data_IF_892080465809
#
_entry.id   IF_892080465809
#
_cell.length_a   1.000
_cell.length_b   1.000
_cell.length_c   1.000
_cell.angle_alpha   90.00
_cell.angle_beta   90.00
_cell.angle_gamma   90.00
#
_symmetry.space_group_name_H-M   'P 1'
#
loop_
_entity.id
_entity.type
_entity.pdbx_description
1 polymer ?
#
# COMPACT_ATOMS: atom_id res chain seq x y z
N UNK A 1 -58.46 5.22 -30.38
CA UNK A 1 -57.44 3.52 -30.77
C UNK A 1 -56.25 3.91 -31.03
N UNK A 2 -55.39 3.75 -30.22
CA UNK A 2 -54.64 3.67 -29.19
C UNK A 2 -53.78 4.63 -28.34
N UNK A 3 -53.66 5.24 -28.13
CA UNK A 3 -52.50 6.47 -27.31
C UNK A 3 -52.00 5.53 -26.44
N UNK A 4 -50.91 4.76 -26.16
CA UNK A 4 -50.58 4.07 -25.02
C UNK A 4 -49.24 5.03 -24.44
N UNK A 5 -49.67 6.12 -23.42
CA UNK A 5 -48.17 6.22 -22.30
C UNK A 5 -47.41 5.21 -22.03
N UNK A 6 -46.12 5.72 -22.59
CA UNK A 6 -44.98 5.14 -22.49
C UNK A 6 -44.87 5.22 -20.98
N UNK A 7 -44.69 5.24 -19.91
CA UNK A 7 -44.10 5.07 -18.31
C UNK A 7 -42.80 4.73 -18.43
N UNK A 8 -42.05 5.40 -18.84
CA UNK A 8 -40.48 5.84 -18.54
C UNK A 8 -40.66 5.92 -16.94
N UNK A 9 -40.58 4.41 -16.42
CA UNK A 9 -40.22 4.35 -14.62
C UNK A 9 -38.89 4.67 -14.87
N UNK A 10 -37.97 5.68 -14.55
CA UNK A 10 -37.46 6.00 -14.34
C UNK A 10 -36.93 5.40 -12.68
N UNK A 11 -36.91 4.15 -12.12
CA UNK A 11 -36.22 3.67 -11.31
C UNK A 11 -34.69 4.37 -11.31
N UNK A 12 -34.40 5.44 -10.49
CA UNK A 12 -33.19 5.46 -9.97
C UNK A 12 -32.67 4.36 -9.58
N UNK A 13 -32.04 3.85 -10.17
CA UNK A 13 -31.25 2.88 -9.42
C UNK A 13 -29.90 2.83 -9.40
N UNK A 14 -29.68 4.09 -7.73
CA UNK A 14 -28.75 4.25 -7.48
C UNK A 14 -27.36 2.73 -7.92
N UNK A 15 -26.61 3.00 -8.90
CA UNK A 15 -25.75 1.88 -9.59
C UNK A 15 -24.65 2.59 -8.96
N UNK A 16 -24.27 1.49 -8.33
CA UNK A 16 -22.81 1.23 -7.71
C UNK A 16 -21.62 1.82 -8.89
N UNK A 17 -21.88 1.42 -10.02
CA UNK A 17 -21.46 1.90 -11.28
C UNK A 17 -21.19 3.93 -11.87
N UNK A 18 -21.35 4.58 -10.33
CA UNK A 18 -21.02 6.06 -10.61
C UNK A 18 -19.75 6.07 -9.89
N UNK A 19 -19.49 5.59 -8.58
CA UNK A 19 -18.25 6.08 -7.56
C UNK A 19 -17.25 5.73 -8.63
N UNK A 20 -16.45 6.76 -8.61
CA UNK A 20 -14.80 7.41 -8.74
C UNK A 20 -14.14 7.12 -7.76
N UNK A 21 -12.41 6.70 -7.99
CA UNK A 21 -11.97 6.78 -7.00
C UNK A 21 -11.39 8.16 -7.29
N UNK A 22 -11.11 9.25 -6.10
CA UNK A 22 -10.61 10.79 -5.98
C UNK A 22 -8.99 10.69 -5.68
N UNK A 23 -9.60 10.24 -4.16
CA UNK A 23 -7.73 9.87 -3.51
C UNK A 23 -7.89 8.77 -3.02
N UNK A 24 -6.22 8.54 -2.18
CA UNK A 24 -5.80 7.10 -1.25
C UNK A 24 -4.67 7.87 -0.27
N UNK A 25 -4.85 7.75 0.85
CA UNK A 25 -4.23 7.81 2.04
C UNK A 25 -3.58 6.64 2.05
N UNK A 26 -2.29 5.75 2.30
CA UNK A 26 -1.81 4.73 2.81
C UNK A 26 -1.19 4.97 3.99
N UNK A 27 -1.59 4.39 4.96
CA UNK A 27 -0.69 4.59 6.37
C UNK A 27 0.09 3.19 6.32
N UNK A 28 0.86 2.89 6.09
CA UNK A 28 1.97 1.83 6.13
C UNK A 28 2.30 2.13 7.34
N UNK A 29 2.81 0.00 7.63
CA UNK A 29 3.81 -0.19 8.59
C UNK A 29 5.02 -0.62 7.53
N UNK A 30 6.55 -0.30 8.13
CA UNK A 30 7.52 -0.61 7.48
C UNK A 30 7.12 -2.48 7.36
N UNK A 31 8.19 -2.96 6.07
CA UNK A 31 8.00 -4.66 6.42
C UNK A 31 9.47 -5.38 7.16
N UNK A 32 9.62 -6.22 7.16
CA UNK A 32 10.16 -7.22 7.74
C UNK A 32 11.44 -6.31 8.01
N UNK A 33 11.78 -6.19 9.37
CA UNK A 33 13.51 -6.13 9.58
C UNK A 33 13.92 -6.57 10.97
N UNK A 34 15.10 -5.96 11.32
CA UNK A 34 15.64 -7.18 12.25
C UNK A 34 14.97 -6.65 13.97
N UNK A 35 15.34 -7.67 14.97
CA UNK A 35 14.96 -7.01 16.07
C UNK A 35 15.76 -5.91 16.71
N UNK A 36 14.63 -5.14 17.69
CA UNK A 36 15.31 -3.51 18.26
C UNK A 36 16.21 -3.90 19.57
N UNK A 37 15.87 -5.11 20.09
CA UNK A 37 16.37 -5.11 21.65
C UNK A 37 17.61 -5.81 21.08
N UNK A 38 18.57 -4.73 22.33
CA UNK A 38 19.96 -5.42 22.41
C UNK A 38 20.01 -6.56 23.53
N UNK A 39 19.05 -6.77 24.34
CA UNK A 39 18.94 -7.17 25.25
C UNK A 39 18.10 -8.34 25.14
N UNK A 40 17.67 -9.62 23.91
CA UNK A 40 16.96 -10.97 23.74
C UNK A 40 17.92 -11.82 24.44
N UNK A 41 19.27 -11.78 24.41
CA UNK A 41 19.84 -12.78 25.16
C UNK A 41 19.44 -13.18 26.96
N UNK A 42 18.84 -12.14 27.20
CA UNK A 42 18.44 -12.05 28.76
C UNK A 42 17.10 -12.57 29.07
N UNK A 43 16.36 -12.78 27.67
CA UNK A 43 15.15 -13.29 27.72
C UNK A 43 14.91 -15.30 27.61
N UNK A 44 16.07 -15.62 27.17
CA UNK A 44 16.40 -16.91 26.71
C UNK A 44 17.99 -17.47 26.89
N UNK A 45 18.37 -18.66 27.28
CA UNK A 45 19.39 -19.20 27.42
C UNK A 45 19.69 -19.50 25.99
N UNK A 46 18.81 -20.24 25.03
CA UNK A 46 19.01 -20.22 23.88
C UNK A 46 19.40 -18.92 23.23
N UNK A 47 20.62 -19.36 22.15
CA UNK A 47 21.06 -18.40 21.09
C UNK A 47 20.16 -18.05 20.54
N UNK A 48 20.07 -16.65 20.00
CA UNK A 48 18.96 -15.79 18.95
C UNK A 48 19.93 -16.03 17.76
N UNK A 49 19.13 -15.89 16.54
CA UNK A 49 19.56 -16.43 15.06
C UNK A 49 20.03 -14.84 15.10
N UNK A 50 21.30 -14.97 14.18
CA UNK A 50 21.99 -14.11 13.99
C UNK A 50 21.21 -13.28 12.51
N UNK A 51 21.29 -11.95 12.76
CA UNK A 51 21.04 -10.90 11.48
C UNK A 51 22.39 -10.21 10.57
N UNK A 52 22.15 -9.85 9.28
CA UNK A 52 23.09 -9.99 8.75
C UNK A 52 23.24 -8.10 8.48
N UNK A 53 21.96 -7.54 8.93
CA UNK A 53 21.92 -6.26 9.19
C UNK A 53 22.04 -5.74 10.15
N UNK A 54 21.85 -4.28 10.61
CA UNK A 54 22.06 -3.68 11.93
C UNK A 54 20.38 -4.01 12.84
N UNK A 55 20.36 -3.76 13.96
CA UNK A 55 19.27 -3.99 15.11
C UNK A 55 18.02 -2.62 14.36
N UNK A 56 17.06 -3.06 13.94
CA UNK A 56 16.19 -2.41 13.58
C UNK A 56 15.99 -1.65 11.55
N UNK A 57 17.15 -2.54 11.28
CA UNK A 57 16.97 -2.23 9.46
C UNK A 57 16.23 -2.76 9.41
N UNK A 58 15.51 -2.54 7.85
CA UNK A 58 15.02 -3.33 6.91
C UNK A 58 16.00 -5.06 6.73
N UNK A 59 15.19 -5.71 6.33
CA UNK A 59 15.79 -6.91 5.52
C UNK A 59 15.74 -6.61 3.97
N UNK A 60 17.06 -7.12 3.22
CA UNK A 60 16.83 -7.26 1.97
C UNK A 60 15.50 -7.95 1.33
N UNK A 61 15.33 -9.05 2.31
CA UNK A 61 13.59 -9.68 2.08
C UNK A 61 12.78 -8.41 2.30
N UNK A 62 12.62 -7.98 3.13
CA UNK A 62 11.74 -6.89 3.91
C UNK A 62 11.61 -5.83 2.55
N UNK A 63 12.77 -5.12 2.50
CA UNK A 63 12.74 -4.43 1.04
C UNK A 63 12.57 -5.14 -0.87
N UNK A 64 12.82 -6.37 -0.67
CA UNK A 64 11.96 -6.89 -1.96
C UNK A 64 9.90 -7.01 -1.36
N UNK A 65 9.81 -7.20 -0.39
CA UNK A 65 8.67 -7.37 0.10
C UNK A 65 7.94 -5.96 -0.35
N UNK A 66 8.46 -4.53 -0.26
CA UNK A 66 7.78 -3.71 -0.24
C UNK A 66 7.83 -2.90 -1.14
N UNK A 67 8.68 -3.46 -1.76
CA UNK A 67 8.72 -3.63 -3.73
C UNK A 67 7.15 -4.17 -4.42
N UNK A 68 7.44 -5.57 -3.76
CA UNK A 68 5.72 -5.91 -4.52
C UNK A 68 4.49 -5.71 -4.02
N UNK A 69 4.95 -4.94 -2.58
CA UNK A 69 3.17 -4.43 -2.29
C UNK A 69 3.11 -2.94 -3.31
N UNK A 70 4.52 -1.96 -3.46
CA UNK A 70 4.46 -0.94 -4.49
C UNK A 70 3.82 -1.80 -5.74
N UNK A 71 4.48 -2.55 -6.54
CA UNK A 71 3.41 -3.13 -7.42
C UNK A 71 2.15 -2.97 -7.68
N UNK A 72 1.81 -3.97 -6.67
CA UNK A 72 0.36 -4.19 -6.32
C UNK A 72 -0.64 -2.49 -6.56
N UNK A 73 0.05 -2.10 -5.26
CA UNK A 73 -0.61 -0.57 -5.21
C UNK A 73 -0.59 0.27 -6.58
N UNK A 74 0.60 0.34 -7.58
CA UNK A 74 0.56 1.28 -8.20
C UNK A 74 -0.23 0.08 -9.46
N UNK A 75 -0.90 -0.92 -10.09
CA UNK A 75 -1.21 -1.63 -10.47
C UNK A 75 -2.87 -1.55 -10.32
N UNK A 76 -3.44 -1.72 -8.80
CA UNK A 76 -4.77 -1.21 -8.33
C UNK A 76 -5.10 0.50 -8.82
N UNK A 77 -4.46 1.54 -8.64
CA UNK A 77 -4.66 2.91 -8.52
C UNK A 77 -4.72 3.08 -10.24
N UNK A 78 -4.00 2.60 -10.94
CA UNK A 78 -3.75 2.71 -12.30
C UNK A 78 -4.95 1.95 -13.06
N UNK A 79 -6.01 1.15 -12.72
CA UNK A 79 -7.10 0.44 -13.26
C UNK A 79 -7.84 1.46 -12.41
N UNK A 80 -8.18 1.83 -11.22
CA UNK A 80 -8.93 2.77 -10.78
C UNK A 80 -8.99 4.48 -11.38
N UNK A 81 -7.89 4.08 -12.39
CA UNK A 81 -7.69 5.36 -12.93
C UNK A 81 -7.30 6.64 -12.50
N UNK A 82 -6.52 6.41 -11.08
CA UNK A 82 -5.99 7.45 -10.23
C UNK A 82 -5.00 7.76 -10.66
N UNK A 83 -3.76 7.13 -11.21
CA UNK A 83 -2.39 7.11 -11.51
C UNK A 83 -2.45 6.70 -13.16
N UNK A 84 -1.25 7.57 -13.63
CA UNK A 84 -0.93 7.61 -15.51
C UNK A 84 -0.11 6.30 -15.27
N UNK A 85 -0.57 5.71 -16.76
CA UNK A 85 0.91 5.05 -17.37
C UNK A 85 1.97 5.54 -17.17
N UNK A 86 2.93 4.48 -15.99
CA UNK A 86 4.56 5.27 -16.09
C UNK A 86 4.52 5.93 -14.86
N UNK A 87 5.50 6.82 -14.97
CA UNK A 87 5.82 7.04 -13.53
C UNK A 87 5.21 8.53 -13.44
N UNK A 88 4.11 8.80 -12.24
CA UNK A 88 3.81 9.87 -11.64
C UNK A 88 4.23 10.76 -11.63
N UNK A 89 3.93 12.17 -11.43
CA UNK A 89 4.35 13.32 -11.13
C UNK A 89 4.43 13.83 -9.31
N UNK A 90 5.27 14.44 -9.24
CA UNK A 90 5.17 15.10 -7.95
C UNK A 90 3.80 16.18 -7.25
N UNK A 91 2.84 15.94 -8.08
CA UNK A 91 1.30 16.49 -7.32
C UNK A 91 0.74 15.42 -7.33
N UNK A 92 0.99 14.06 -8.21
CA UNK A 92 0.03 12.70 -8.40
C UNK A 92 0.38 11.82 -7.25
N UNK A 93 1.78 11.53 -7.14
CA UNK A 93 1.93 10.40 -5.76
C UNK A 93 2.81 11.20 -4.91
N UNK A 94 2.79 11.24 -3.77
CA UNK A 94 3.48 11.86 -2.71
C UNK A 94 4.11 10.50 -1.73
N UNK A 95 5.00 10.61 -1.00
CA UNK A 95 5.31 9.67 0.17
C UNK A 95 6.04 10.32 1.20
N UNK A 96 5.64 10.15 2.40
CA UNK A 96 6.37 10.73 3.39
C UNK A 96 6.69 9.44 4.98
N UNK A 97 8.20 9.01 4.99
CA UNK A 97 8.49 8.55 5.87
C UNK A 97 8.90 8.63 7.23
N UNK A 98 8.89 7.92 8.16
CA UNK A 98 9.68 8.46 9.31
C UNK A 98 11.05 8.42 9.20
N UNK A 99 11.97 9.08 10.08
CA UNK A 99 13.09 8.90 10.32
C UNK A 99 14.07 7.63 11.02
N UNK A 100 13.27 6.47 11.47
CA UNK A 100 13.14 5.28 12.03
C UNK A 100 13.45 3.95 10.74
N UNK A 101 13.32 4.30 9.78
CA UNK A 101 13.23 3.33 9.19
C UNK A 101 14.25 3.49 7.72
N UNK A 102 15.26 2.36 8.10
CA UNK A 102 16.92 2.62 7.86
C UNK A 102 16.45 1.09 7.14
N UNK A 103 17.17 1.06 5.73
CA UNK A 103 17.53 0.21 4.21
C UNK A 103 18.87 -0.15 4.82
N UNK A 104 19.55 -0.97 4.95
CA UNK A 104 20.90 -1.34 4.48
C UNK A 104 21.56 -1.35 3.12
N UNK A 105 22.57 -0.64 3.18
CA UNK A 105 23.19 -0.19 1.95
C UNK A 105 24.13 -1.44 1.33
#
# INVERSE_FOLDING_TARGET
MDTKPILILSALILNSEQLYLKQVVILSRHNVRTPLSKTLSQSSPKPWPTWNEKPGYLTPKGTLLEGFMGDYFYTWLYQENLLPQGCPSENEFYVYANTDMQVSD
#
